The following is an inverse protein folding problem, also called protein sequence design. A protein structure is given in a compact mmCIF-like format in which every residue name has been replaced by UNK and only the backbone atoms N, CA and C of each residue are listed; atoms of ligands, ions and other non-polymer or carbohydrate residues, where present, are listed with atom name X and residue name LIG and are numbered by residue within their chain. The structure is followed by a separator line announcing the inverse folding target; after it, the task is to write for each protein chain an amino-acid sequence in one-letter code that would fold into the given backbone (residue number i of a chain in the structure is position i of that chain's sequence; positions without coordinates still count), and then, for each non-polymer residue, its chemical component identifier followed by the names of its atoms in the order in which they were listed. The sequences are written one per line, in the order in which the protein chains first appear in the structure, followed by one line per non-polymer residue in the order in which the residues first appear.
data_IF_024148362200
#
_entry.id   IF_024148362200
#
_cell.length_a   1.000
_cell.length_b   1.000
_cell.length_c   1.000
_cell.angle_alpha   90.00
_cell.angle_beta   90.00
_cell.angle_gamma   90.00
#
_symmetry.space_group_name_H-M   'P 1'
#
loop_
_entity.id
_entity.type
_entity.pdbx_description
1 polymer ?
#
# COMPACT_ATOMS: atom_id res chain seq x y z
N UNK A 1 9.97 -29.60 -6.15
CA UNK A 1 10.63 -28.87 -7.51
C UNK A 1 10.01 -27.30 -7.86
N UNK A 2 8.95 -26.59 -7.30
CA UNK A 2 8.42 -25.20 -6.74
C UNK A 2 8.92 -24.37 -6.47
N UNK A 3 9.36 -24.46 -5.18
CA UNK A 3 10.25 -23.24 -4.12
C UNK A 3 11.97 -22.34 -5.07
N UNK A 4 12.12 -23.16 -6.23
CA UNK A 4 13.15 -22.33 -7.07
C UNK A 4 12.41 -21.22 -8.08
N UNK A 5 11.40 -21.51 -7.83
CA UNK A 5 10.49 -20.17 -9.06
C UNK A 5 9.89 -19.57 -8.64
N UNK A 6 9.27 -19.57 -6.88
CA UNK A 6 8.88 -18.60 -6.69
C UNK A 6 10.01 -17.26 -6.19
N UNK A 7 10.95 -17.82 -5.54
CA UNK A 7 12.10 -17.05 -5.21
C UNK A 7 12.72 -16.09 -6.56
N UNK A 8 12.74 -17.04 -7.53
CA UNK A 8 13.22 -16.39 -8.92
C UNK A 8 12.24 -14.97 -9.17
N UNK A 9 10.38 -15.32 -8.88
CA UNK A 9 9.63 -14.77 -9.50
C UNK A 9 9.79 -13.34 -8.06
N UNK A 10 9.92 -13.52 -7.17
CA UNK A 10 10.33 -12.24 -6.08
C UNK A 10 11.41 -11.78 -6.87
N UNK A 11 12.73 -12.12 -6.44
CA UNK A 11 13.67 -11.82 -7.06
C UNK A 11 13.46 -10.46 -8.04
N UNK A 12 12.73 -10.99 -9.54
CA UNK A 12 12.67 -10.44 -10.55
C UNK A 12 11.33 -9.32 -10.30
N UNK A 13 10.59 -9.49 -9.06
CA UNK A 13 9.81 -8.52 -9.13
C UNK A 13 10.50 -7.13 -8.17
N UNK A 14 11.01 -7.39 -6.97
CA UNK A 14 11.68 -6.92 -5.71
C UNK A 14 13.15 -5.91 -6.97
N UNK A 15 13.58 -6.37 -8.29
CA UNK A 15 14.44 -5.62 -9.02
C UNK A 15 13.97 -4.91 -9.86
N UNK A 16 12.31 -4.80 -10.54
CA UNK A 16 11.60 -4.37 -11.11
C UNK A 16 11.26 -2.95 -10.22
N UNK A 17 10.89 -3.54 -9.07
CA UNK A 17 10.84 -2.47 -7.94
C UNK A 17 11.52 -1.22 -7.54
N UNK A 18 12.93 -2.03 -7.32
CA UNK A 18 13.93 -1.05 -6.96
C UNK A 18 14.17 0.01 -8.88
N UNK A 19 14.52 -0.93 -9.51
CA UNK A 19 14.67 0.34 -10.89
C UNK A 19 13.95 0.90 -11.05
N UNK A 20 12.71 0.94 -10.75
CA UNK A 20 11.64 1.88 -10.73
C UNK A 20 11.66 3.00 -9.95
N UNK A 21 11.97 2.78 -8.48
CA UNK A 21 12.48 3.28 -7.51
C UNK A 21 13.52 4.03 -7.66
N UNK A 22 14.57 3.84 -8.30
CA UNK A 22 15.57 4.34 -8.98
C UNK A 22 15.92 5.44 -9.59
N UNK A 23 14.66 4.79 -10.93
CA UNK A 23 14.44 5.90 -11.74
C UNK A 23 14.07 6.78 -11.45
N UNK A 24 13.07 6.92 -10.66
CA UNK A 24 12.01 7.72 -9.90
C UNK A 24 12.89 8.73 -9.14
N UNK A 25 13.64 8.04 -8.43
CA UNK A 25 14.69 9.15 -7.34
C UNK A 25 15.82 9.85 -8.32
N UNK A 26 15.99 9.46 -9.14
CA UNK A 26 16.89 9.76 -10.06
C UNK A 26 16.07 10.69 -11.06
N UNK A 27 15.10 10.68 -11.56
CA UNK A 27 14.28 11.60 -12.10
C UNK A 27 13.93 12.79 -10.95
N UNK A 28 14.01 12.62 -9.82
CA UNK A 28 13.55 13.61 -9.03
C UNK A 28 14.84 14.15 -8.39
N UNK A 29 15.94 13.43 -8.45
CA UNK A 29 17.13 14.33 -8.15
C UNK A 29 17.86 15.27 -9.21
N UNK A 30 17.38 15.10 -10.71
CA UNK A 30 18.02 15.85 -11.93
C UNK A 30 17.42 16.91 -11.81
N UNK A 31 15.56 16.50 -11.38
CA UNK A 31 14.61 18.07 -11.38
C UNK A 31 15.55 18.76 -10.58
N UNK A 32 15.92 18.21 -9.06
CA UNK A 32 16.16 19.15 -8.20
C UNK A 32 17.53 19.49 -8.78
N UNK A 33 18.76 19.11 -9.45
CA UNK A 33 19.56 19.60 -9.52
C UNK A 33 19.79 20.75 -10.59
N UNK A 34 18.70 20.99 -11.17
CA UNK A 34 18.04 21.68 -12.52
C UNK A 34 17.65 22.97 -11.53
N UNK A 35 16.93 22.50 -10.71
CA UNK A 35 16.10 23.52 -9.19
C UNK A 35 17.23 24.47 -8.93
N UNK A 36 18.09 23.61 -8.50
CA UNK A 36 19.48 24.23 -7.76
C UNK A 36 20.24 25.13 -8.83
N UNK A 37 20.29 24.57 -9.97
CA UNK A 37 21.63 24.90 -10.82
C UNK A 37 20.96 26.00 -11.33
N UNK A 38 19.93 26.21 -11.82
CA UNK A 38 18.67 27.60 -12.73
C UNK A 38 19.07 28.62 -11.70
N UNK A 39 19.92 28.55 -10.45
CA UNK A 39 19.80 30.23 -10.32
C UNK A 39 21.65 30.60 -10.59
N UNK A 40 22.03 29.88 -10.90
CA UNK A 40 23.66 30.42 -11.41
C UNK A 40 23.65 30.55 -13.14
N UNK A 41 22.60 30.73 -14.09
CA UNK A 41 22.98 31.30 -14.95
C UNK A 41 21.71 32.32 -15.59
N UNK A 42 21.19 33.42 -15.00
CA UNK A 42 20.53 34.29 -15.22
C UNK A 42 20.47 35.68 -14.29
N UNK A 43 21.18 36.75 -14.63
CA UNK A 43 21.56 37.72 -14.37
C UNK A 43 20.32 38.17 -13.29
N UNK A 44 20.45 38.95 -11.88
CA UNK A 44 19.37 39.91 -11.47
C UNK A 44 18.26 40.34 -12.28
N UNK A 45 16.80 40.27 -12.04
CA UNK A 45 15.80 40.85 -11.65
C UNK A 45 14.74 39.89 -11.85
N UNK A 46 13.99 39.97 -10.40
CA UNK A 46 12.67 39.71 -9.80
C UNK A 46 12.96 38.05 -9.39
N UNK A 47 13.39 38.27 -7.58
CA UNK A 47 13.43 36.99 -6.83
C UNK A 47 12.55 36.81 -6.30
N UNK A 48 11.06 37.39 -6.16
CA UNK A 48 10.23 36.24 -5.78
C UNK A 48 9.40 35.95 -6.95
N UNK A 49 9.14 35.94 -8.35
CA UNK A 49 9.22 34.97 -9.78
C UNK A 49 9.95 33.74 -9.92
N UNK A 50 11.30 34.13 -9.06
CA UNK A 50 12.22 33.00 -9.21
C UNK A 50 11.47 31.80 -7.88
N UNK A 51 11.40 32.40 -7.09
CA UNK A 51 10.99 31.59 -5.87
C UNK A 51 9.61 30.92 -6.49
N UNK A 52 8.54 31.47 -6.70
CA UNK A 52 7.33 31.05 -7.33
C UNK A 52 7.71 29.96 -8.01
N UNK A 53 8.34 30.21 -9.41
CA UNK A 53 8.60 29.13 -10.19
C UNK A 53 9.30 27.56 -9.72
N UNK A 54 10.78 27.73 -8.89
CA UNK A 54 10.94 26.78 -8.35
C UNK A 54 9.81 26.27 -7.50
N UNK A 55 8.86 26.60 -6.64
CA UNK A 55 7.75 26.00 -6.17
C UNK A 55 6.90 25.79 -6.62
N UNK A 56 6.47 26.21 -7.95
CA UNK A 56 5.73 25.48 -8.72
C UNK A 56 6.40 23.59 -9.59
N UNK A 57 7.45 24.45 -10.14
CA UNK A 57 8.24 23.03 -10.68
C UNK A 57 8.80 22.18 -9.88
N UNK A 58 8.66 22.47 -8.15
CA UNK A 58 8.92 21.53 -7.31
C UNK A 58 7.75 20.74 -6.88
N UNK A 59 6.53 21.38 -6.89
CA UNK A 59 4.87 20.74 -6.85
C UNK A 59 4.98 20.13 -7.98
N UNK A 60 5.71 20.22 -8.82
CA UNK A 60 5.23 19.57 -10.46
C UNK A 60 5.81 18.26 -10.58
N UNK A 61 6.91 18.33 -9.89
CA UNK A 61 8.28 16.88 -9.61
C UNK A 61 7.29 15.81 -8.48
N UNK A 62 6.91 16.82 -7.78
CA UNK A 62 6.53 15.79 -5.91
C UNK A 62 4.89 15.42 -6.85
N UNK A 63 4.33 16.15 -7.57
CA UNK A 63 2.97 15.38 -8.31
C UNK A 63 3.03 14.44 -9.09
N UNK A 64 3.87 14.97 -10.13
CA UNK A 64 4.41 13.51 -11.14
C UNK A 64 5.16 12.28 -10.50
N UNK A 65 5.92 12.76 -9.61
CA UNK A 65 6.32 11.67 -9.08
C UNK A 65 5.42 10.58 -7.86
N UNK A 66 4.25 11.44 -7.32
CA UNK A 66 3.13 10.76 -7.00
C UNK A 66 2.91 9.54 -7.89
N UNK A 67 2.41 10.65 -9.13
CA UNK A 67 1.21 9.78 -10.10
C UNK A 67 2.26 8.64 -10.50
N UNK A 68 3.36 8.55 -10.54
CA UNK A 68 4.74 7.58 -11.61
C UNK A 68 4.81 6.54 -10.20
N UNK A 69 4.87 6.70 -8.50
CA UNK A 69 4.71 5.68 -7.82
C UNK A 69 3.55 4.64 -7.47
N UNK A 70 2.21 5.60 -7.86
CA UNK A 70 0.71 5.09 -8.08
C UNK A 70 0.61 3.98 -9.20
N UNK A 71 1.63 4.54 -10.19
CA UNK A 71 1.07 3.67 -11.50
C UNK A 71 2.26 2.04 -10.74
N UNK A 72 3.36 1.92 -10.11
CA UNK A 72 4.45 1.11 -10.10
C UNK A 72 3.89 0.73 -8.81
N UNK A 73 3.42 1.47 -7.23
CA UNK A 73 3.43 0.46 -6.39
C UNK A 73 1.72 0.44 -5.71
N UNK A 74 0.64 1.29 -6.85
CA UNK A 74 -0.54 1.55 -6.26
C UNK A 74 -1.72 0.16 -6.59
N UNK A 75 -2.61 0.02 -6.35
CA UNK A 75 -3.51 -1.22 -6.19
C UNK A 75 -4.12 -1.18 -7.71
N UNK A 76 -4.65 -2.25 -8.27
CA UNK A 76 -5.47 -2.52 -9.20
C UNK A 76 -6.60 -2.94 -9.23
N UNK A 77 -8.06 -2.71 -9.23
CA UNK A 77 -8.70 -3.12 -9.31
C UNK A 77 -8.99 -4.69 -9.72
N UNK A 78 -10.06 -5.35 -8.69
CA UNK A 78 -10.30 -6.64 -9.06
C UNK A 78 -11.55 -6.73 -8.61
N UNK A 79 -12.94 -6.85 -9.59
CA UNK A 79 -14.12 -6.75 -10.10
C UNK A 79 -14.65 -7.60 -8.91
N UNK A 80 -14.37 -9.03 -8.77
CA UNK A 80 -15.17 -9.89 -7.97
C UNK A 80 -14.10 -10.40 -6.94
N UNK A 81 -14.01 -10.39 -5.24
CA UNK A 81 -13.44 -11.54 -4.66
C UNK A 81 -13.12 -12.74 -5.14
N UNK A 82 -14.68 -13.58 -5.92
CA UNK A 82 -14.83 -14.37 -6.12
C UNK A 82 -14.03 -14.64 -7.98
N UNK A 83 -13.46 -13.86 -8.23
CA UNK A 83 -12.43 -14.37 -9.42
C UNK A 83 -11.23 -13.67 -9.15
N UNK A 84 -11.02 -13.79 -7.98
CA UNK A 84 -9.23 -14.28 -7.03
C UNK A 84 -9.72 -15.71 -7.11
N UNK A 85 -8.82 -16.34 -7.19
CA UNK A 85 -8.44 -18.03 -6.47
C UNK A 85 -8.19 -17.77 -4.97
N UNK A 86 -8.80 -16.95 -4.07
CA UNK A 86 -8.44 -16.72 -2.12
C UNK A 86 -8.81 -18.30 -2.25
N UNK A 87 -7.38 -18.75 -1.36
CA UNK A 87 -7.32 -19.70 -0.41
C UNK A 87 -8.39 -19.87 0.62
N UNK A 88 -8.76 -20.74 1.33
CA UNK A 88 -9.54 -21.14 2.48
C UNK A 88 -9.06 -19.59 3.31
N UNK A 89 -8.23 -18.92 3.41
CA UNK A 89 -8.51 -18.21 4.44
C UNK A 89 -7.34 -16.73 4.16
N UNK A 90 -7.43 -15.74 4.52
CA UNK A 90 -6.84 -14.56 4.46
C UNK A 90 -6.42 -14.00 6.11
N UNK A 91 -5.57 -13.32 6.04
CA UNK A 91 -4.68 -12.85 7.19
C UNK A 91 -5.03 -10.99 7.41
N UNK A 92 -5.36 -10.94 8.40
CA UNK A 92 -5.19 -9.33 8.99
C UNK A 92 -4.57 -8.71 10.18
N UNK A 93 -3.33 -8.39 10.18
CA UNK A 93 -2.73 -7.61 11.02
C UNK A 93 -3.40 -6.44 11.66
N UNK A 94 -3.30 -6.63 12.98
CA UNK A 94 -4.31 -5.16 13.86
C UNK A 94 -3.55 -5.34 15.19
N UNK A 95 -3.64 -3.87 15.11
CA UNK A 95 -3.17 -3.38 16.43
C UNK A 95 -4.37 -3.21 17.65
N UNK A 96 -5.83 -3.29 16.78
CA UNK A 96 -6.41 -3.35 18.35
C UNK A 96 -7.29 -4.58 18.69
N UNK A 97 -6.74 -4.32 20.25
CA UNK A 97 -7.09 -5.16 20.95
C UNK A 97 -8.50 -5.54 21.75
N UNK A 98 -9.28 -4.42 21.44
CA UNK A 98 -10.75 -4.64 21.54
C UNK A 98 -11.26 -5.60 20.26
N UNK A 99 -10.57 -5.89 19.19
CA UNK A 99 -11.25 -6.36 17.95
C UNK A 99 -10.53 -7.74 17.84
N UNK A 100 -9.36 -8.02 18.84
CA UNK A 100 -9.01 -9.38 18.81
C UNK A 100 -10.13 -9.83 20.41
N UNK A 101 -10.21 -9.50 21.62
CA UNK A 101 -11.01 -9.56 22.15
C UNK A 101 -12.37 -10.29 22.11
N UNK A 102 -12.98 -9.54 20.99
CA UNK A 102 -14.29 -9.78 20.18
C UNK A 102 -14.10 -11.03 19.35
N UNK A 103 -12.97 -11.07 18.85
CA UNK A 103 -12.69 -12.16 18.03
C UNK A 103 -12.97 -13.66 18.57
N UNK A 104 -12.04 -13.34 20.04
CA UNK A 104 -12.03 -14.35 21.28
C UNK A 104 -12.99 -15.08 21.42
N UNK A 105 -13.91 -14.22 21.87
CA UNK A 105 -15.59 -14.27 22.60
C UNK A 105 -16.37 -14.72 21.40
N UNK A 106 -15.99 -14.68 20.51
CA UNK A 106 -17.48 -14.94 19.20
C UNK A 106 -16.81 -15.98 18.19
N UNK A 107 -15.96 -15.96 17.95
CA UNK A 107 -15.61 -16.55 16.86
C UNK A 107 -15.50 -15.33 15.38
N UNK A 108 -16.05 -14.15 15.49
CA UNK A 108 -16.37 -13.26 14.34
C UNK A 108 -15.69 -12.01 14.18
N UNK A 109 -15.05 -11.98 13.47
CA UNK A 109 -14.16 -10.32 13.78
C UNK A 109 -15.62 -9.38 12.18
N UNK A 110 -15.57 -8.07 12.62
CA UNK A 110 -16.62 -7.20 11.66
C UNK A 110 -15.27 -6.02 11.72
N UNK A 111 -15.03 -5.73 10.68
CA UNK A 111 -14.07 -4.80 10.61
C UNK A 111 -14.86 -3.57 9.85
N UNK A 112 -14.96 -2.55 9.80
CA UNK A 112 -15.53 -1.50 9.46
C UNK A 112 -14.58 -0.53 8.70
N UNK A 113 -14.47 -0.37 7.62
CA UNK A 113 -13.57 0.86 7.12
C UNK A 113 -13.87 1.98 7.47
N UNK A 114 -14.93 2.60 7.78
CA UNK A 114 -15.23 3.90 8.53
C UNK A 114 -14.09 4.24 10.27
N UNK A 115 -14.35 3.10 10.52
CA UNK A 115 -13.57 2.39 11.88
C UNK A 115 -11.68 2.29 11.57
N UNK A 116 -11.56 2.37 10.65
CA UNK A 116 -10.03 1.64 10.35
C UNK A 116 -9.46 3.32 9.78
N UNK A 117 -7.89 3.37 10.36
CA UNK A 117 -7.26 4.57 10.50
C UNK A 117 -7.14 5.16 9.62
N UNK A 118 -6.46 6.68 9.15
CA UNK A 118 -6.08 7.31 8.13
C UNK A 118 -4.89 6.75 7.61
N UNK A 119 -3.95 5.98 7.70
CA UNK A 119 -3.25 5.64 6.76
C UNK A 119 -3.59 4.22 5.96
N UNK A 120 -5.00 4.19 6.38
CA UNK A 120 -5.31 2.87 5.80
C UNK A 120 -5.54 3.53 4.43
N UNK A 121 -5.13 3.76 3.61
CA UNK A 121 -5.82 4.24 2.43
C UNK A 121 -5.31 3.76 0.93
N UNK A 122 -5.59 3.31 0.27
CA UNK A 122 -5.33 2.41 -0.86
C UNK A 122 -5.18 3.79 -2.68
N UNK A 123 -3.93 3.58 -3.27
CA UNK A 123 -3.75 4.41 -4.16
C UNK A 123 -4.23 3.69 -5.43
N UNK A 124 -4.95 4.32 -6.40
CA UNK A 124 -5.28 3.44 -7.45
C UNK A 124 -3.96 3.41 -8.56
N UNK A 125 -3.68 2.43 -9.39
CA UNK A 125 -2.78 2.33 -10.14
C UNK A 125 -3.03 2.69 -11.26
N UNK A 126 -4.74 2.57 -11.64
CA UNK A 126 -5.49 3.03 -12.82
C UNK A 126 -5.89 4.04 -13.20
N UNK A 127 -6.15 4.84 -12.02
CA UNK A 127 -6.64 6.03 -11.97
C UNK A 127 -5.82 7.05 -11.05
N UNK A 128 -4.33 7.39 -10.93
CA UNK A 128 -3.53 7.89 -9.68
C UNK A 128 -3.82 9.01 -9.29
N UNK A 129 -4.96 10.07 -10.41
CA UNK A 129 -5.56 11.40 -9.81
C UNK A 129 -6.28 10.94 -8.69
N UNK A 130 -7.27 9.61 -8.47
CA UNK A 130 -8.59 9.68 -7.78
C UNK A 130 -7.78 10.01 -6.64
N UNK A 131 -8.65 10.09 -5.29
CA UNK A 131 -8.65 10.43 -4.30
C UNK A 131 -8.40 9.44 -3.79
N UNK A 132 -7.43 8.74 -2.68
CA UNK A 132 -7.34 7.68 -2.42
C UNK A 132 -8.33 7.19 -0.79
N UNK A 133 -8.79 5.90 -1.35
CA UNK A 133 -10.31 5.63 -0.18
C UNK A 133 -9.67 4.92 1.19
N UNK A 134 -10.17 5.09 2.16
CA UNK A 134 -10.10 4.18 2.81
C UNK A 134 -10.51 2.74 2.78
N UNK A 135 -9.42 1.44 3.15
CA UNK A 135 -9.51 0.38 2.63
C UNK A 135 -9.57 -0.54 4.45
N UNK A 136 -9.84 -1.60 4.68
CA UNK A 136 -9.51 -2.98 5.02
C UNK A 136 -8.41 -4.07 4.63
N UNK A 137 -6.97 -3.48 5.12
CA UNK A 137 -5.90 -4.50 4.36
C UNK A 137 -6.20 -5.67 4.75
N UNK A 138 -6.01 -6.86 3.69
CA UNK A 138 -5.62 -8.44 4.46
C UNK A 138 -4.68 -8.95 3.22
N UNK A 139 -4.12 -10.36 3.87
CA UNK A 139 -3.26 -10.76 2.81
C UNK A 139 -3.72 -12.30 2.62
N UNK A 140 -2.98 -12.50 1.14
CA UNK A 140 -3.40 -13.97 0.86
C UNK A 140 -2.44 -15.01 1.62
N UNK A 141 -1.08 -14.71 2.12
CA UNK A 141 -0.33 -15.53 2.67
C UNK A 141 -0.38 -15.36 4.38
N UNK A 142 0.05 -15.95 5.04
CA UNK A 142 0.46 -15.96 6.28
C UNK A 142 1.50 -14.92 6.45
N UNK A 143 1.71 -13.56 6.92
CA UNK A 143 3.06 -12.73 7.33
C UNK A 143 3.74 -13.64 8.15
N UNK A 144 5.01 -13.97 7.45
CA UNK A 144 5.93 -15.13 8.28
C UNK A 144 7.52 -14.07 8.44
N UNK A 145 7.22 -13.05 8.01
CA UNK A 145 8.52 -11.77 8.30
C UNK A 145 8.25 -10.66 8.93
N UNK A 146 9.32 -10.75 10.18
CA UNK A 146 9.16 -9.64 10.91
C UNK A 146 9.20 -8.47 10.09
N UNK A 147 9.33 -7.88 9.28
CA UNK A 147 9.47 -6.69 8.62
C UNK A 147 7.90 -6.55 7.86
N UNK A 148 7.22 -7.82 7.18
CA UNK A 148 6.14 -7.44 6.72
C UNK A 148 5.42 -7.02 7.76
N UNK A 149 5.44 -7.40 9.00
CA UNK A 149 4.58 -6.27 10.37
C UNK A 149 5.59 -4.78 10.73
N UNK A 150 6.47 -4.71 10.28
CA UNK A 150 6.95 -3.50 11.03
C UNK A 150 6.62 -2.19 10.01
N UNK A 151 6.59 -2.85 8.24
CA UNK A 151 6.19 -2.01 7.41
C UNK A 151 4.90 -1.56 7.29
N UNK A 152 4.18 -2.19 7.68
CA UNK A 152 2.54 -1.70 7.74
C UNK A 152 1.93 -0.42 8.83
N UNK A 153 2.87 -0.17 10.09
CA UNK A 153 2.73 1.00 10.64
C UNK A 153 3.95 1.39 11.11
N UNK A 154 4.07 2.61 11.62
CA UNK A 154 5.01 3.32 12.87
C UNK A 154 4.40 2.81 14.26
N UNK A 155 3.12 1.89 13.94
CA UNK A 155 3.29 1.11 15.09
C UNK A 155 2.78 -0.26 14.97
N UNK A 156 3.60 -1.17 14.92
CA UNK A 156 3.81 -2.13 15.83
C UNK A 156 2.29 -3.08 15.84
N UNK A 157 2.07 -3.59 14.60
CA UNK A 157 1.01 -4.64 14.93
C UNK A 157 1.22 -5.47 15.30
N UNK A 158 0.14 -5.80 16.40
CA UNK A 158 0.63 -6.80 17.64
C UNK A 158 0.06 -8.52 17.34
N UNK A 159 -0.83 -8.04 16.77
CA UNK A 159 -1.91 -9.55 16.49
C UNK A 159 -2.35 -9.74 15.19
N UNK A 160 -2.34 -11.02 14.83
CA UNK A 160 -2.81 -11.68 13.17
C UNK A 160 -3.98 -12.40 13.59
N UNK A 161 -4.46 -12.34 12.74
CA UNK A 161 -6.23 -12.69 12.78
C UNK A 161 -6.27 -13.08 11.09
N UNK A 162 -6.81 -14.89 11.48
CA UNK A 162 -6.71 -15.47 10.29
C UNK A 162 -8.58 -15.28 9.75
N UNK A 163 -8.73 -15.10 9.17
CA UNK A 163 -10.29 -14.91 8.98
C UNK A 163 -10.52 -16.05 7.30
N UNK A 164 -11.50 -16.26 7.39
CA UNK A 164 -12.67 -16.88 6.12
C UNK A 164 -12.79 -16.30 4.68
N UNK A 165 -12.01 -16.54 3.82
CA UNK A 165 -11.94 -15.54 2.53
C UNK A 165 -13.38 -15.56 2.34
N UNK A 166 -14.34 -16.76 2.62
CA UNK A 166 -15.62 -16.72 2.24
C UNK A 166 -16.34 -15.35 3.23
N UNK A 167 -15.41 -14.69 3.89
CA UNK A 167 -15.98 -13.25 4.50
C UNK A 167 -16.01 -12.18 3.53
N UNK A 168 -14.97 -12.05 2.35
CA UNK A 168 -14.78 -11.31 2.08
C UNK A 168 -16.02 -10.87 0.83
N UNK A 169 -16.44 -9.77 0.70
CA UNK A 169 -17.58 -9.81 -0.13
C UNK A 169 -17.26 -8.23 -0.57
N UNK A 170 -17.82 -8.20 -1.87
CA UNK A 170 -17.36 -6.86 -2.94
C UNK A 170 -16.18 -6.57 -3.67
N UNK A 171 -16.21 -4.95 -4.18
CA UNK A 171 -15.65 -5.12 -4.88
C UNK A 171 -13.78 -5.06 -3.99
N UNK A 172 -12.61 -5.56 -4.31
CA UNK A 172 -11.31 -5.64 -4.04
C UNK A 172 -11.02 -5.18 -4.87
N UNK A 173 -9.63 -4.58 -4.06
CA UNK A 173 -7.93 -4.01 -4.98
C UNK A 173 -6.81 -5.24 -4.25
N UNK A 174 -6.33 -5.19 -5.52
CA UNK A 174 -4.88 -6.10 -5.13
C UNK A 174 -3.97 -5.47 -5.56
N UNK A 175 -2.34 -6.00 -4.61
CA UNK A 175 -1.24 -5.46 -4.85
C UNK A 175 -0.10 -6.55 -4.31
N UNK A 176 0.36 -7.42 -5.25
CA UNK A 176 0.81 -8.26 -4.69
C UNK A 176 -0.11 -9.38 -3.89
N UNK A 177 0.27 -10.00 -2.97
CA UNK A 177 0.00 -11.06 -1.76
C UNK A 177 -1.14 -9.92 -0.84
N UNK A 178 -1.34 -8.53 -1.29
CA UNK A 178 -1.88 -7.36 -0.41
C UNK A 178 -3.34 -7.66 -0.99
N UNK A 179 -4.63 -7.33 -0.26
CA UNK A 179 -5.80 -7.33 -0.59
C UNK A 179 -6.19 -6.12 0.59
N UNK A 180 -7.20 -5.14 -0.63
CA UNK A 180 -7.09 -3.61 -0.19
C UNK A 180 -9.30 -3.92 -0.27
N UNK A 181 -9.85 -3.91 1.16
CA UNK A 181 -11.04 -4.23 0.90
C UNK A 181 -11.92 -3.01 0.91
N UNK A 182 -13.28 -2.44 0.07
CA UNK A 182 -13.57 -1.07 0.11
C UNK A 182 -15.20 -1.32 1.06
N UNK A 183 -15.41 -2.26 1.29
CA UNK A 183 -16.82 -2.29 1.76
C UNK A 183 -16.61 -2.98 3.49
N UNK A 184 -15.75 -3.12 3.59
CA UNK A 184 -15.50 -3.68 5.30
C UNK A 184 -15.52 -5.02 5.11
N UNK A 185 -15.53 -6.11 6.24
CA UNK A 185 -15.54 -7.26 6.02
C UNK A 185 -16.22 -7.79 7.45
N UNK A 186 -17.01 -9.27 7.36
CA UNK A 186 -17.96 -9.59 8.30
C UNK A 186 -17.89 -11.47 8.30
N UNK A 187 -17.21 -12.04 9.33
CA UNK A 187 -17.27 -13.17 9.13
C UNK A 187 -16.65 -13.51 10.31
N UNK A 188 -16.32 -15.29 9.67
CA UNK A 188 -15.54 -16.27 10.68
C UNK A 188 -14.23 -15.63 10.97
N UNK A 189 -13.30 -15.35 11.95
CA UNK A 189 -12.02 -15.33 12.05
C UNK A 189 -11.41 -15.96 13.66
N UNK A 190 -10.68 -16.06 13.37
CA UNK A 190 -9.28 -16.96 15.02
C UNK A 190 -8.48 -15.68 15.07
N UNK A 191 -8.28 -16.08 16.22
CA UNK A 191 -6.58 -15.39 16.68
C UNK A 191 -5.62 -16.28 16.71
N UNK A 192 -4.56 -16.04 16.09
CA UNK A 192 -3.48 -16.73 15.55
C UNK A 192 -2.83 -16.17 16.70
N UNK A 193 -2.31 -17.13 17.99
CA UNK A 193 -1.10 -16.44 19.05
C UNK A 193 0.39 -17.01 18.86
N UNK A 194 0.75 -16.11 18.39
CA UNK A 194 2.45 -16.52 18.87
C UNK A 194 2.51 -17.46 19.58
N UNK A 195 3.39 -18.15 19.52
CA UNK A 195 3.84 -19.10 20.02
C UNK A 195 5.24 -19.00 20.60
#
# INVERSE_FOLDING_TARGET
MDQMTDESRRRDRQLRIWIAEAALSAIGAVALAFLIASPLYVTAHDLAGRALWLVVLFAAVLYFYSIARAFVLGYHAVHDAAELQLGEKVWHLTSSEELVQQVRATGRVHLDIEKTRWPARVKYRSRPWKLPKKAAFVFLDQPTDKDQWLNLSDKRARYLLEIDAAAIQGPVMQRDNALALLHGLRGSARVVDRG
#
